data_IF_673269766823
#
_entry.id   IF_673269766823
#
_cell.length_a   1.000
_cell.length_b   1.000
_cell.length_c   1.000
_cell.angle_alpha   90.00
_cell.angle_beta   90.00
_cell.angle_gamma   90.00
#
_symmetry.space_group_name_H-M   'P 1'
#
loop_
_entity.id
_entity.type
_entity.pdbx_description
1 polymer ?
#
# COMPACT_ATOMS: atom_id res chain seq x y z
N UNK A 1 -4.84 3.78 5.70
CA UNK A 1 -4.64 2.72 5.64
C UNK A 1 -3.39 2.30 6.24
N UNK A 2 -2.73 1.15 6.65
CA UNK A 2 -1.23 1.10 6.54
C UNK A 2 -0.68 -0.45 6.08
N UNK A 3 -0.23 -0.66 5.62
CA UNK A 3 0.44 -2.03 4.47
C UNK A 3 1.86 -2.79 5.72
N UNK A 4 1.63 -3.61 6.43
CA UNK A 4 2.40 -4.45 7.21
C UNK A 4 3.24 -5.46 5.78
N UNK A 5 4.76 -5.10 5.66
CA UNK A 5 5.32 -5.97 4.73
C UNK A 5 6.15 -7.55 5.54
N UNK A 6 6.38 -8.33 5.13
CA UNK A 6 7.55 -9.41 5.27
C UNK A 6 8.65 -9.42 6.23
N UNK A 7 9.01 -8.13 6.12
CA UNK A 7 10.34 -7.95 6.59
C UNK A 7 10.14 -6.92 7.57
N UNK A 8 9.29 -6.58 8.25
CA UNK A 8 8.47 -5.68 9.33
C UNK A 8 8.63 -4.22 8.55
N UNK A 9 8.28 -3.78 7.63
CA UNK A 9 8.04 -2.77 7.11
C UNK A 9 7.03 -1.69 7.22
N UNK A 10 6.81 -0.91 7.62
CA UNK A 10 5.55 -0.94 7.49
C UNK A 10 4.97 0.91 6.40
N UNK A 11 4.17 0.78 5.71
CA UNK A 11 3.81 1.35 5.18
C UNK A 11 2.84 2.13 5.17
N UNK A 12 2.58 3.76 5.74
CA UNK A 12 1.48 4.24 5.91
C UNK A 12 0.80 5.36 5.52
N UNK A 13 -0.08 5.44 5.84
CA UNK A 13 -0.85 6.91 4.98
C UNK A 13 -1.32 6.05 3.68
N UNK A 14 -1.91 5.32 3.25
CA UNK A 14 -2.26 4.16 2.08
C UNK A 14 -3.41 5.15 2.36
N UNK A 15 -4.11 5.51 1.15
CA UNK A 15 -5.40 5.84 0.54
C UNK A 15 -6.00 5.04 -0.25
N UNK A 16 -5.46 3.98 -1.12
CA UNK A 16 -6.20 2.96 -1.72
C UNK A 16 -4.95 1.60 -1.89
N UNK A 17 -5.70 0.61 -2.03
CA UNK A 17 -4.82 -0.67 -2.95
C UNK A 17 -5.27 -1.46 -3.90
N UNK A 18 -4.84 -1.05 -4.71
CA UNK A 18 -5.59 -1.87 -6.30
C UNK A 18 -4.74 -3.65 -6.62
N UNK A 19 -5.18 -4.50 -6.13
CA UNK A 19 -4.91 -5.80 -6.97
C UNK A 19 -4.18 -5.80 -8.07
N UNK A 20 -2.98 -6.21 -8.27
CA UNK A 20 -2.08 -6.50 -9.53
C UNK A 20 -2.19 -8.00 -9.55
N UNK A 21 -1.62 -8.35 -10.79
CA UNK A 21 -1.34 -9.97 -11.11
C UNK A 21 -0.60 -10.88 -10.02
N UNK A 22 0.44 -9.86 -9.12
CA UNK A 22 1.10 -10.62 -8.76
C UNK A 22 1.22 -10.10 -7.58
N UNK A 23 0.67 -8.98 -6.89
CA UNK A 23 0.88 -8.17 -5.69
C UNK A 23 -0.19 -6.87 -5.77
N UNK A 24 0.23 -5.76 -4.69
CA UNK A 24 -0.50 -5.07 -4.71
C UNK A 24 0.22 -3.31 -5.37
N UNK A 25 -0.62 -2.73 -5.93
CA UNK A 25 -0.53 -1.33 -5.78
C UNK A 25 -0.92 -0.28 -4.57
N UNK A 26 0.02 0.29 -4.01
CA UNK A 26 -0.53 1.32 -3.28
C UNK A 26 -0.54 2.41 -3.45
N UNK A 27 -1.24 3.20 -3.42
CA UNK A 27 -1.67 4.84 -3.79
C UNK A 27 -1.52 5.60 -2.80
N UNK A 28 -1.31 6.61 -2.74
CA UNK A 28 -1.43 7.59 -1.70
C UNK A 28 -1.86 9.08 -2.51
N UNK A 29 -2.59 9.34 -1.65
CA UNK A 29 -3.16 11.19 -1.85
C UNK A 29 -1.53 12.09 -1.98
N UNK A 30 -1.20 12.85 -2.79
CA UNK A 30 -0.45 13.47 -3.67
C UNK A 30 -0.73 15.30 -3.42
N UNK A 31 -0.34 15.86 -2.83
CA UNK A 31 -0.15 17.49 -2.75
C UNK A 31 -1.11 17.76 -4.17
N UNK A 32 -2.30 18.62 -4.18
CA UNK A 32 -3.11 18.37 -5.36
C UNK A 32 -4.34 17.83 -5.30
N UNK A 33 -4.72 17.13 -4.36
CA UNK A 33 -5.90 15.99 -4.40
C UNK A 33 -5.62 15.05 -5.36
N UNK A 34 -4.73 14.27 -5.99
CA UNK A 34 -3.87 13.38 -6.89
C UNK A 34 -3.93 11.71 -6.33
N UNK A 35 -4.33 10.96 -6.11
CA UNK A 35 -3.82 9.53 -5.92
C UNK A 35 -3.04 8.93 -7.30
N UNK A 36 -1.44 8.98 -6.43
CA UNK A 36 -0.56 8.59 -7.12
C UNK A 36 -0.35 7.23 -7.07
N UNK A 37 0.70 6.11 -7.52
CA UNK A 37 1.07 5.11 -7.06
C UNK A 37 2.33 4.91 -6.72
N UNK A 38 2.67 4.80 -5.38
CA UNK A 38 3.92 5.71 -4.35
C UNK A 38 4.23 3.54 -4.21
N UNK A 39 4.05 2.59 -4.36
CA UNK A 39 4.58 1.60 -4.16
C UNK A 39 3.90 0.16 -5.10
N UNK A 40 4.43 -0.70 -5.66
CA UNK A 40 4.11 -1.71 -6.05
C UNK A 40 4.59 -3.51 -4.80
N UNK A 41 3.84 -4.21 -4.02
CA UNK A 41 4.40 -5.11 -3.24
C UNK A 41 3.94 -6.07 -3.53
N UNK A 42 4.67 -7.23 -4.06
CA UNK A 42 4.63 -8.49 -4.46
C UNK A 42 3.92 -9.26 -3.50
N UNK A 43 2.60 -10.30 -3.71
CA UNK A 43 2.12 -10.55 -2.26
C UNK A 43 2.85 -11.53 -1.89
N UNK A 44 4.19 -12.39 -2.04
CA UNK A 44 5.35 -12.86 -1.00
C UNK A 44 5.52 -12.06 -0.49
N UNK A 45 5.36 -10.97 -0.16
CA UNK A 45 6.45 -9.55 0.67
C UNK A 45 5.14 -9.11 1.50
N UNK A 46 3.76 -9.27 0.78
CA UNK A 46 2.70 -8.70 1.86
C UNK A 46 2.58 -9.94 3.15
N UNK A 47 2.07 -9.04 4.35
CA UNK A 47 1.68 -9.07 5.00
C UNK A 47 0.27 -9.58 5.75
N UNK A 48 -0.32 -7.54 5.99
CA UNK A 48 -1.78 -7.62 5.66
C UNK A 48 -1.68 -5.84 5.55
N UNK A 49 -2.68 -5.50 4.98
CA UNK A 49 -3.14 -4.49 5.04
C UNK A 49 -4.26 -4.03 5.62
N UNK A 50 -4.51 -3.10 6.11
CA UNK A 50 -5.40 -2.61 7.68
C UNK A 50 -5.63 -1.07 7.53
N UNK A 51 -6.40 -0.94 7.99
CA UNK A 51 -7.49 0.70 8.21
C UNK A 51 -7.04 0.78 9.45
N UNK A 52 -6.58 2.20 9.37
CA UNK A 52 -6.02 3.44 10.77
C UNK A 52 -7.16 3.52 11.16
N UNK A 53 -7.41 3.05 12.59
CA UNK A 53 -8.40 3.48 13.77
C UNK A 53 -8.22 5.04 13.99
#
# INVERSE_FOLDING_TARGET
>A
MTAELSDGTEIKNIHDVVEGSNGVHLKKEVGGGGLERVAYIPYPNLLYVYHDN
#
